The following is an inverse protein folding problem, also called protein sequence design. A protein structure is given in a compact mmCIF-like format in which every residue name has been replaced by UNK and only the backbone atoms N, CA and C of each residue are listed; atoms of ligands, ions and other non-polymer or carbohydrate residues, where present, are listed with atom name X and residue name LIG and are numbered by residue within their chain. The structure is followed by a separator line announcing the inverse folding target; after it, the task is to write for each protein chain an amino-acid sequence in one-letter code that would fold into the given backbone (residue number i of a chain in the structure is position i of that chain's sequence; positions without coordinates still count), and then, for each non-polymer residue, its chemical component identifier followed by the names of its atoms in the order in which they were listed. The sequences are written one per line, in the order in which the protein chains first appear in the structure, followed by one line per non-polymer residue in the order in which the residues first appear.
data_IF_660074379737
#
_entry.id   IF_660074379737
#
_cell.length_a   1.000
_cell.length_b   1.000
_cell.length_c   1.000
_cell.angle_alpha   90.00
_cell.angle_beta   90.00
_cell.angle_gamma   90.00
#
_symmetry.space_group_name_H-M   'P 1'
#
loop_
_entity.id
_entity.type
_entity.pdbx_description
1 polymer ?
#
# COMPACT_ATOMS: atom_id res chain seq x y z
N UNK A 1 -5.66 -22.98 16.53
CA UNK A 1 -5.98 -22.46 15.35
C UNK A 1 -7.77 -22.49 15.44
N UNK A 2 -7.49 -20.95 15.12
CA UNK A 2 -9.09 -20.34 14.96
C UNK A 2 -10.23 -20.94 13.77
N UNK A 3 -10.71 -22.03 14.08
CA UNK A 3 -11.68 -22.50 13.54
C UNK A 3 -12.78 -22.12 12.94
N UNK A 4 -13.29 -21.00 13.19
CA UNK A 4 -14.52 -20.19 12.39
C UNK A 4 -13.56 -19.57 11.48
N UNK A 5 -12.65 -19.16 11.46
CA UNK A 5 -11.84 -18.87 10.00
C UNK A 5 -11.92 -20.13 9.00
N UNK A 6 -12.02 -20.78 8.90
CA UNK A 6 -12.02 -21.90 7.77
C UNK A 6 -13.29 -21.85 7.17
N UNK A 7 -14.17 -21.61 7.44
CA UNK A 7 -15.53 -21.13 6.52
C UNK A 7 -15.55 -19.68 6.19
N UNK A 8 -14.92 -19.05 5.96
CA UNK A 8 -14.47 -17.67 5.51
C UNK A 8 -14.27 -17.81 4.34
N UNK A 9 -15.06 -17.99 3.02
CA UNK A 9 -14.51 -17.66 1.59
C UNK A 9 -13.12 -16.85 1.61
N UNK A 10 -12.36 -17.40 0.70
CA UNK A 10 -10.64 -16.79 0.86
C UNK A 10 -10.87 -15.62 -0.14
N UNK A 11 -12.18 -15.04 -0.86
CA UNK A 11 -12.00 -13.92 -1.73
C UNK A 11 -12.17 -12.85 -0.88
N UNK A 12 -12.72 -12.67 0.65
CA UNK A 12 -12.45 -11.94 1.93
C UNK A 12 -11.39 -11.37 2.74
N UNK A 13 -10.34 -12.23 2.63
CA UNK A 13 -9.38 -11.90 2.77
C UNK A 13 -8.58 -11.13 1.49
N UNK A 14 -8.67 -11.70 0.72
CA UNK A 14 -8.50 -10.77 -0.78
C UNK A 14 -8.68 -9.55 -1.03
N UNK A 15 -10.10 -9.18 -1.03
CA UNK A 15 -10.43 -7.59 -0.92
C UNK A 15 -9.82 -7.37 0.02
N UNK A 16 -9.86 -7.10 1.51
CA UNK A 16 -9.36 -6.72 2.45
C UNK A 16 -7.93 -6.02 2.51
N UNK A 17 -7.37 -7.00 2.08
CA UNK A 17 -5.89 -7.06 1.65
C UNK A 17 -5.95 -5.78 0.26
N UNK A 18 -6.25 -6.36 -0.69
CA UNK A 18 -6.24 -5.86 -1.78
C UNK A 18 -6.88 -3.94 -1.54
N UNK A 19 -7.79 -3.88 -0.93
CA UNK A 19 -8.37 -2.36 0.32
C UNK A 19 -7.28 -2.04 0.69
N UNK A 20 -6.74 -2.69 1.27
CA UNK A 20 -6.04 -2.09 2.33
C UNK A 20 -4.89 -1.02 1.92
N UNK A 21 -3.88 -1.87 0.60
CA UNK A 21 -3.13 -1.65 -0.26
C UNK A 21 -3.56 -0.09 -0.97
N UNK A 22 -4.57 -0.39 -1.61
CA UNK A 22 -5.27 0.79 -2.09
C UNK A 22 -5.39 2.30 -0.95
N UNK A 23 -5.81 2.05 -0.12
CA UNK A 23 -5.87 2.65 0.54
C UNK A 23 -4.58 3.63 1.10
N UNK A 24 -3.66 2.48 1.60
CA UNK A 24 -2.51 3.14 1.66
C UNK A 24 -1.54 3.83 0.87
N UNK A 25 -2.03 3.61 -0.36
CA UNK A 25 -1.39 4.52 -1.65
C UNK A 25 -1.77 5.35 -1.77
N UNK A 26 -2.82 5.51 -2.07
CA UNK A 26 -4.26 7.04 -1.86
C UNK A 26 -3.92 7.67 -0.37
N UNK A 27 -3.78 7.36 0.45
CA UNK A 27 -3.25 7.63 2.30
C UNK A 27 -1.99 9.01 1.77
N UNK A 28 -0.93 7.66 1.49
CA UNK A 28 0.36 8.52 0.93
C UNK A 28 0.09 9.54 -0.05
N UNK A 29 -0.58 9.65 -1.05
CA UNK A 29 -0.40 11.04 -1.62
C UNK A 29 -1.34 12.24 -1.66
N UNK A 30 -2.04 11.91 -0.07
CA UNK A 30 -2.41 13.05 0.42
C UNK A 30 -1.87 13.83 1.54
N UNK A 31 -0.47 12.85 1.72
CA UNK A 31 0.56 14.16 2.49
C UNK A 31 1.25 15.21 1.99
N UNK A 32 1.80 16.17 2.18
CA UNK A 32 1.91 17.16 1.86
C UNK A 32 3.50 16.92 1.66
N UNK A 33 4.51 17.38 0.27
CA UNK A 33 5.71 17.37 0.24
C UNK A 33 6.32 17.79 1.09
N UNK A 34 6.26 18.69 1.56
CA UNK A 34 6.88 19.48 3.03
C UNK A 34 7.23 18.57 4.02
N UNK A 35 6.40 17.30 4.13
CA UNK A 35 6.58 16.52 5.37
C UNK A 35 7.56 15.51 4.86
N UNK A 36 7.26 15.34 3.23
CA UNK A 36 8.16 13.95 2.58
C UNK A 36 9.16 14.43 2.61
N UNK A 37 10.06 15.35 2.83
CA UNK A 37 11.29 16.37 1.90
C UNK A 37 11.74 16.87 3.50
N UNK A 38 11.12 16.72 4.18
CA UNK A 38 11.84 17.43 5.92
C UNK A 38 12.90 16.71 6.20
N UNK A 39 13.72 18.12 6.25
CA UNK A 39 15.38 17.16 6.35
C UNK A 39 16.05 16.60 5.15
N UNK A 40 15.21 16.52 4.00
CA UNK A 40 15.88 16.03 2.83
C UNK A 40 17.00 17.23 2.62
N UNK A 41 18.23 16.86 2.12
CA UNK A 41 18.85 17.72 1.57
C UNK A 41 18.63 18.02 0.25
N UNK A 42 17.44 17.48 -0.71
CA UNK A 42 17.51 17.80 -2.16
C UNK A 42 15.90 17.01 -2.26
N UNK A 43 15.47 17.50 -3.27
CA UNK A 43 13.87 16.84 -3.36
C UNK A 43 14.03 16.53 -4.94
N UNK A 44 15.01 15.23 -4.90
CA UNK A 44 15.00 14.48 -5.80
C UNK A 44 14.02 13.14 -5.75
N UNK A 45 13.38 13.25 -7.09
CA UNK A 45 12.23 11.87 -7.07
C UNK A 45 12.47 10.54 -6.53
N UNK A 46 13.75 9.88 -6.29
CA UNK A 46 14.22 9.04 -5.59
C UNK A 46 13.99 8.95 -4.24
N UNK A 47 14.16 10.22 -3.60
CA UNK A 47 13.63 10.37 -2.20
C UNK A 47 12.34 10.43 -1.69
N UNK A 48 11.21 10.71 -2.89
CA UNK A 48 9.61 10.63 -2.54
C UNK A 48 9.52 9.67 -2.01
N UNK A 49 9.37 9.26 -1.01
CA UNK A 49 8.82 7.96 -0.14
C UNK A 49 7.63 7.59 -1.19
N UNK A 50 6.94 8.64 -1.82
CA UNK A 50 5.40 7.89 -2.02
C UNK A 50 5.82 7.29 -3.61
N UNK A 51 6.67 7.88 -4.27
CA UNK A 51 6.88 7.23 -5.59
C UNK A 51 7.42 5.71 -4.78
N UNK A 52 7.97 5.28 -4.27
CA UNK A 52 8.60 3.93 -3.35
C UNK A 52 7.29 3.18 -3.00
N UNK A 53 6.77 3.56 -2.26
CA UNK A 53 5.03 3.30 -1.46
C UNK A 53 3.98 3.16 -2.69
N UNK A 54 4.08 3.64 -3.78
CA UNK A 54 3.52 3.77 -5.10
C UNK A 54 4.20 2.78 -5.92
N UNK A 55 4.73 2.41 -5.83
CA UNK A 55 5.22 1.06 -6.22
C UNK A 55 5.51 -0.01 -5.69
N UNK A 56 5.61 -0.25 -4.50
CA UNK A 56 5.30 -1.53 -3.69
C UNK A 56 3.99 -1.89 -3.59
N UNK A 57 3.39 -1.07 -3.40
CA UNK A 57 1.84 -1.27 -3.20
C UNK A 57 1.01 -1.55 -4.74
N UNK A 58 1.47 -1.44 -5.96
CA UNK A 58 1.32 -1.66 -6.79
C UNK A 58 1.62 -3.37 -6.90
N UNK A 59 2.48 -3.52 -7.13
CA UNK A 59 3.34 -4.79 -6.75
C UNK A 59 2.55 -5.86 -6.08
N UNK A 60 1.85 -5.53 -4.52
CA UNK A 60 1.33 -6.24 -3.51
C UNK A 60 -0.24 -6.38 -4.68
N UNK A 61 -0.69 -5.31 -4.86
CA UNK A 61 -2.19 -5.35 -5.22
C UNK A 61 -2.11 -6.28 -6.71
N UNK A 62 -0.89 -6.08 -7.74
CA UNK A 62 -1.05 -7.11 -8.41
C UNK A 62 -0.83 -8.37 -8.11
N UNK A 63 -0.01 -8.87 -7.37
CA UNK A 63 0.21 -10.03 -6.93
C UNK A 63 -1.53 -11.10 -6.04
N UNK A 64 -1.98 -9.84 -5.44
CA UNK A 64 -3.09 -10.13 -4.74
C UNK A 64 -4.44 -10.16 -5.71
N UNK A 65 -4.35 -9.49 -6.90
CA UNK A 65 -5.59 -10.01 -8.12
C UNK A 65 -5.26 -11.18 -8.78
N UNK A 66 -4.05 -11.56 -9.35
CA UNK A 66 -3.84 -12.63 -10.20
C UNK A 66 -3.58 -13.96 -9.29
N UNK A 67 -3.13 -13.84 -8.13
CA UNK A 67 -3.41 -15.44 -7.21
C UNK A 67 -4.62 -14.77 -6.66
#
# INVERSE_FOLDING_TARGET
MVDWLREVPLYWPKIIATLTFVGVTVWTWVRPKTFIFQGAPDQRLWRDLRIWITLIMSIQIALYLYF
#
